data_IF_867910306612
#
_entry.id   IF_867910306612
#
_cell.length_a   1.000
_cell.length_b   1.000
_cell.length_c   1.000
_cell.angle_alpha   90.00
_cell.angle_beta   90.00
_cell.angle_gamma   90.00
#
_symmetry.space_group_name_H-M   'P 1'
#
loop_
_entity.id
_entity.type
_entity.pdbx_description
1 polymer ?
#
# COMPACT_ATOMS: atom_id res chain seq x y z
N UNK A 1 24.56 10.12 -41.53
CA UNK A 1 24.12 10.82 -40.77
C UNK A 1 24.87 10.17 -39.58
N UNK A 2 25.82 9.99 -38.97
CA UNK A 2 26.44 9.32 -37.86
C UNK A 2 26.08 8.72 -36.72
N UNK A 3 25.66 7.67 -36.54
CA UNK A 3 25.17 6.15 -35.18
C UNK A 3 26.75 6.48 -34.23
N UNK A 4 26.43 6.63 -33.09
CA UNK A 4 27.09 6.73 -31.80
C UNK A 4 26.43 5.66 -30.95
N UNK A 5 26.59 4.39 -31.05
CA UNK A 5 26.71 3.82 -29.83
C UNK A 5 26.89 3.81 -28.58
N UNK A 6 25.76 4.08 -27.53
CA UNK A 6 26.07 4.97 -25.78
C UNK A 6 26.65 3.18 -25.47
N UNK A 7 27.97 2.57 -25.54
CA UNK A 7 28.67 2.06 -24.68
C UNK A 7 28.54 1.81 -23.02
N UNK A 8 27.40 0.95 -22.27
CA UNK A 8 27.02 0.69 -20.92
C UNK A 8 27.80 -0.61 -20.46
N UNK A 9 28.77 -0.73 -19.55
CA UNK A 9 29.43 -1.27 -19.43
C UNK A 9 28.61 -2.21 -18.04
N UNK A 10 28.38 -3.56 -18.34
CA UNK A 10 27.77 -3.99 -16.59
C UNK A 10 28.36 -5.52 -17.23
N UNK A 11 29.19 -5.28 -15.72
CA UNK A 11 30.05 -7.13 -15.63
C UNK A 11 30.72 -7.67 -16.74
N UNK A 12 31.47 -7.10 -17.24
CA UNK A 12 32.83 -7.24 -17.87
C UNK A 12 32.42 -8.21 -19.16
N UNK A 13 31.25 -8.53 -19.23
CA UNK A 13 31.01 -9.16 -20.92
C UNK A 13 30.12 -8.62 -21.75
N UNK A 14 30.51 -8.43 -23.38
CA UNK A 14 30.23 -7.85 -24.12
C UNK A 14 28.83 -8.84 -24.59
N UNK A 15 27.21 -7.93 -24.62
CA UNK A 15 26.49 -9.19 -24.76
C UNK A 15 25.74 -7.91 -26.52
N UNK A 16 25.90 -8.67 -27.65
CA UNK A 16 25.54 -8.27 -28.70
C UNK A 16 24.17 -8.75 -28.35
N UNK A 17 23.56 -7.90 -27.67
CA UNK A 17 21.53 -8.11 -27.54
C UNK A 17 21.29 -7.13 -28.39
N UNK A 18 20.72 -7.69 -29.65
CA UNK A 18 19.48 -7.09 -30.02
C UNK A 18 18.08 -6.69 -29.44
N UNK A 19 18.51 -6.07 -28.36
CA UNK A 19 16.57 -6.18 -27.83
C UNK A 19 16.22 -5.26 -29.09
N UNK A 20 15.03 -5.19 -29.40
CA UNK A 20 14.56 -4.89 -30.26
C UNK A 20 13.74 -3.54 -29.48
N UNK A 21 14.52 -2.32 -29.57
CA UNK A 21 13.94 -1.18 -29.02
C UNK A 21 12.53 -0.84 -28.74
N UNK A 22 11.62 -1.75 -29.63
CA UNK A 22 9.89 -1.91 -29.49
C UNK A 22 9.62 -2.31 -28.66
N UNK A 23 10.53 -3.65 -28.50
CA UNK A 23 9.86 -5.02 -27.08
C UNK A 23 10.71 -4.13 -25.75
N UNK A 24 11.43 -2.93 -25.98
CA UNK A 24 11.80 -1.99 -24.20
C UNK A 24 10.74 -0.99 -24.53
N UNK A 25 10.24 -0.41 -25.58
CA UNK A 25 9.37 0.57 -25.29
C UNK A 25 8.01 -0.24 -25.17
N UNK A 26 7.66 -1.35 -25.73
CA UNK A 26 6.19 -1.28 -24.96
C UNK A 26 6.44 -2.14 -23.72
N UNK A 27 7.12 -2.79 -23.28
CA UNK A 27 7.73 -2.92 -22.13
C UNK A 27 7.57 -2.24 -21.10
N UNK A 28 8.12 -0.87 -21.63
CA UNK A 28 8.05 0.32 -20.83
C UNK A 28 6.63 1.07 -20.37
N UNK A 29 6.34 0.93 -21.55
CA UNK A 29 4.82 1.84 -22.10
C UNK A 29 3.99 0.77 -21.13
N UNK A 30 3.60 -0.25 -21.39
CA UNK A 30 2.96 -1.11 -20.35
C UNK A 30 3.35 -0.78 -19.03
N UNK A 31 3.62 -0.73 -18.22
CA UNK A 31 4.46 -0.51 -17.15
C UNK A 31 4.35 1.15 -16.76
N UNK A 32 4.27 2.23 -17.34
CA UNK A 32 3.44 3.24 -16.86
C UNK A 32 2.31 3.32 -17.00
N UNK A 33 1.44 2.50 -18.06
CA UNK A 33 0.29 2.48 -17.68
C UNK A 33 -0.57 1.93 -16.98
N UNK A 34 0.29 0.88 -16.22
CA UNK A 34 0.04 -0.09 -15.47
C UNK A 34 -0.04 0.83 -13.91
N UNK A 35 0.81 1.76 -14.00
CA UNK A 35 1.43 2.71 -12.98
C UNK A 35 0.50 4.04 -12.48
N UNK A 36 -0.14 4.29 -14.29
CA UNK A 36 -1.35 4.94 -14.42
C UNK A 36 -2.69 5.04 -13.53
N UNK A 37 -2.80 3.22 -13.99
CA UNK A 37 -3.96 2.80 -13.57
C UNK A 37 -4.23 2.87 -12.30
N UNK A 38 -2.93 1.94 -11.29
CA UNK A 38 -2.84 1.83 -10.04
C UNK A 38 -2.76 3.61 -9.65
N UNK A 39 -2.28 4.28 -9.83
CA UNK A 39 -2.25 6.08 -9.10
C UNK A 39 -3.75 6.39 -9.64
N UNK A 40 -4.30 6.38 -10.31
CA UNK A 40 -5.81 6.68 -10.37
C UNK A 40 -6.59 5.66 -9.75
N UNK A 41 -6.92 4.36 -9.50
CA UNK A 41 -7.53 3.69 -8.35
C UNK A 41 -7.36 4.32 -7.34
N UNK A 42 -6.38 4.42 -6.44
CA UNK A 42 -5.45 5.01 -5.70
C UNK A 42 -6.94 6.76 -4.91
N UNK A 43 -6.17 7.38 -6.22
CA UNK A 43 -7.12 8.62 -6.05
C UNK A 43 -8.47 8.52 -6.39
N UNK A 44 -9.35 7.68 -6.59
CA UNK A 44 -10.50 7.25 -6.94
C UNK A 44 -11.32 6.75 -5.01
N UNK A 45 -10.23 5.90 -5.01
CA UNK A 45 -10.37 5.13 -3.36
C UNK A 45 -10.61 6.51 -2.51
N UNK A 46 -9.72 7.35 -2.81
CA UNK A 46 -9.36 8.92 -1.78
C UNK A 46 -10.59 9.78 -2.21
N UNK A 47 -11.16 10.08 -3.10
CA UNK A 47 -12.26 10.76 -3.08
C UNK A 47 -13.61 10.35 -2.75
N UNK A 48 -13.69 8.61 -2.83
CA UNK A 48 -14.59 8.05 -2.28
C UNK A 48 -14.81 7.73 -0.89
N UNK A 49 -13.36 7.93 -0.24
CA UNK A 49 -13.08 7.54 1.42
C UNK A 49 -14.10 8.77 2.02
N UNK A 50 -13.23 10.21 1.10
CA UNK A 50 -13.65 11.34 1.91
C UNK A 50 -15.65 11.57 1.50
N UNK A 51 -15.91 11.25 0.70
CA UNK A 51 -17.72 11.35 0.20
C UNK A 51 -17.96 10.43 1.13
N UNK A 52 -17.63 9.19 2.01
CA UNK A 52 -18.39 8.46 2.50
C UNK A 52 -18.34 7.25 2.11
N UNK A 53 -18.36 6.74 0.43
CA UNK A 53 -18.93 6.19 -0.21
C UNK A 53 -17.84 4.84 -0.22
N UNK A 54 -17.96 4.05 1.62
CA UNK A 54 -16.61 2.89 2.18
C UNK A 54 -17.28 1.94 1.04
N UNK A 55 -18.07 1.19 0.57
CA UNK A 55 -18.12 0.50 -0.53
C UNK A 55 -17.00 0.55 -1.58
N UNK A 56 -17.63 1.87 -2.45
CA UNK A 56 -17.09 2.32 -3.77
C UNK A 56 -15.51 2.20 -3.05
N UNK A 57 -14.86 2.92 -2.07
CA UNK A 57 -13.15 3.06 -1.69
C UNK A 57 -13.09 1.85 -1.84
N UNK A 58 -13.32 0.88 -0.56
CA UNK A 58 -13.01 -0.46 -0.38
C UNK A 58 -12.48 -1.39 -1.88
N UNK A 59 -13.50 -0.70 -2.90
CA UNK A 59 -13.32 -1.71 -4.28
C UNK A 59 -12.02 -0.80 -5.22
N UNK A 60 -11.74 0.10 -4.89
CA UNK A 60 -10.73 1.20 -5.38
C UNK A 60 -9.82 0.85 -4.72
N UNK A 61 -9.04 0.79 -3.82
CA UNK A 61 -8.11 0.24 -2.98
C UNK A 61 -7.72 -1.17 -3.51
N UNK A 62 -9.03 -2.11 -3.25
CA UNK A 62 -8.29 -3.22 -3.77
C UNK A 62 -8.04 -3.38 -5.48
N UNK A 63 -8.24 -2.98 -6.04
CA UNK A 63 -7.38 -2.34 -7.46
C UNK A 63 -6.79 -1.88 -7.42
N UNK A 64 -5.83 -0.74 -6.51
CA UNK A 64 -4.36 -0.17 -6.18
C UNK A 64 -3.97 -1.42 -5.90
N UNK A 65 -4.40 -2.71 -4.66
CA UNK A 65 -3.55 -3.50 -3.84
C UNK A 65 -3.33 -4.75 -4.83
N UNK A 66 -4.01 -5.20 -5.93
CA UNK A 66 -4.14 -6.01 -6.73
C UNK A 66 -2.94 -5.60 -7.88
N UNK A 67 -3.00 -4.58 -8.42
CA UNK A 67 -2.01 -4.39 -9.76
C UNK A 67 -0.61 -4.80 -8.73
N UNK A 68 -0.44 -4.50 -7.44
CA UNK A 68 0.78 -5.30 -6.53
C UNK A 68 2.13 -4.64 -7.19
N UNK A 69 1.89 -3.21 -8.10
CA UNK A 69 2.88 -2.93 -8.42
C UNK A 69 4.14 -1.95 -7.27
N UNK A 70 3.21 -1.43 -6.16
CA UNK A 70 3.55 -0.80 -5.16
C UNK A 70 2.70 -0.65 -3.97
N UNK A 71 3.39 -0.73 -2.63
CA UNK A 71 2.65 -1.21 -1.31
C UNK A 71 2.62 0.28 -0.49
N UNK A 72 1.50 0.58 -0.11
CA UNK A 72 1.15 1.54 0.92
C UNK A 72 0.62 1.43 2.11
N UNK A 73 1.12 1.64 3.08
CA UNK A 73 0.38 1.72 3.88
C UNK A 73 -0.62 2.47 4.51
N UNK A 74 -0.52 3.63 3.86
CA UNK A 74 -1.92 4.63 4.02
C UNK A 74 -3.20 3.64 3.72
N UNK A 75 -2.79 3.07 2.29
CA UNK A 75 -3.82 2.56 1.39
C UNK A 75 -4.50 1.33 2.33
N UNK A 76 -4.16 0.42 2.70
CA UNK A 76 -4.45 -0.66 3.87
C UNK A 76 -4.77 0.27 4.96
N UNK A 77 -4.63 0.77 5.49
CA UNK A 77 -4.85 1.61 6.78
C UNK A 77 -6.93 2.37 6.26
N UNK A 78 -6.51 2.75 5.11
CA UNK A 78 -7.78 3.56 4.55
C UNK A 78 -8.74 3.10 4.14
N UNK A 79 -8.39 1.32 3.82
CA UNK A 79 -9.63 0.45 3.10
C UNK A 79 -9.60 -0.41 4.51
N UNK A 80 -8.98 -0.44 5.38
CA UNK A 80 -9.07 -0.82 6.70
C UNK A 80 -10.20 -0.23 7.41
N UNK A 81 -10.08 1.01 7.82
CA UNK A 81 -11.01 1.85 8.09
C UNK A 81 -12.78 1.75 7.86
N UNK A 82 -11.99 1.67 6.37
CA UNK A 82 -13.49 0.95 5.43
C UNK A 82 -14.42 0.18 6.05
N UNK A 83 -13.59 -0.75 6.03
CA UNK A 83 -14.18 -2.42 6.15
C UNK A 83 -14.67 -2.08 7.92
N UNK A 84 -14.12 -1.56 8.77
CA UNK A 84 -14.72 -1.20 9.99
C UNK A 84 -16.02 -0.75 9.97
N UNK A 85 -16.63 0.48 8.95
CA UNK A 85 -17.39 1.12 9.18
C UNK A 85 -18.37 0.38 7.88
N UNK A 86 -18.33 -0.94 7.27
CA UNK A 86 -18.86 -1.39 6.54
C UNK A 86 -19.18 -3.11 7.88
N UNK A 87 -18.61 -2.68 8.88
CA UNK A 87 -19.16 -3.61 9.92
C UNK A 87 -18.28 -5.61 9.37
N UNK A 88 -17.25 -4.98 8.50
CA UNK A 88 -16.24 -6.40 8.28
C UNK A 88 -14.84 -6.42 9.31
N UNK A 89 -15.13 -6.72 10.57
CA UNK A 89 -13.85 -6.72 11.02
C UNK A 89 -12.72 -7.04 11.13
N UNK A 90 -13.21 -8.53 10.54
CA UNK A 90 -12.01 -9.54 9.89
C UNK A 90 -11.24 -9.10 8.66
N UNK A 91 -11.99 -8.61 7.68
CA UNK A 91 -10.90 -7.65 6.73
C UNK A 91 -10.17 -6.42 7.30
N UNK A 92 -10.72 -5.77 8.40
CA UNK A 92 -10.14 -4.59 8.46
C UNK A 92 -8.84 -4.96 9.75
N UNK A 93 -8.66 -6.08 10.30
CA UNK A 93 -7.87 -6.37 10.96
C UNK A 93 -6.50 -7.10 9.76
N UNK A 94 -7.03 -7.77 8.98
CA UNK A 94 -6.10 -8.25 7.85
C UNK A 94 -5.45 -6.85 7.22
N UNK A 95 -5.78 -5.49 6.94
CA UNK A 95 -5.35 -4.57 6.46
C UNK A 95 -4.59 -4.02 7.46
N UNK A 96 -5.22 -3.50 8.66
CA UNK A 96 -4.66 -2.98 9.49
C UNK A 96 -2.80 -3.43 10.07
N UNK A 97 -2.95 -5.07 10.21
CA UNK A 97 -1.84 -6.13 10.30
C UNK A 97 -0.61 -5.89 8.71
N UNK A 98 -1.30 -5.51 7.78
CA UNK A 98 -0.62 -5.50 6.39
C UNK A 98 0.05 -3.83 6.70
N UNK A 99 -0.70 -2.91 7.13
CA UNK A 99 -0.30 -1.64 7.25
C UNK A 99 1.01 -1.31 8.15
N UNK A 100 0.89 -2.72 9.59
CA UNK A 100 1.90 -2.33 10.31
C UNK A 100 3.31 -3.08 9.83
N UNK A 101 3.13 -4.44 9.05
CA UNK A 101 4.31 -4.73 8.36
C UNK A 101 4.86 -3.62 7.46
N UNK A 102 4.21 -3.01 6.92
CA UNK A 102 4.59 -2.24 6.02
C UNK A 102 5.69 -1.00 6.69
N UNK A 103 4.65 -0.69 7.45
CA UNK A 103 5.47 0.41 8.54
C UNK A 103 5.29 0.14 10.15
N UNK A 104 6.11 -0.25 10.63
CA UNK A 104 5.91 -0.61 12.06
C UNK A 104 5.87 0.57 13.18
N UNK A 105 6.34 1.37 12.56
CA UNK A 105 6.31 2.56 14.23
C UNK A 105 5.47 3.39 13.57
N UNK A 106 4.20 2.58 13.12
CA UNK A 106 2.59 3.57 13.18
C UNK A 106 2.16 3.51 14.07
N UNK A 107 1.61 3.95 15.14
CA UNK A 107 0.83 4.03 16.21
C UNK A 107 -0.77 3.41 15.56
N UNK A 108 -1.08 4.14 14.40
CA UNK A 108 -2.31 4.30 13.44
C UNK A 108 -2.64 2.55 13.39
N UNK A 109 -1.80 2.08 12.57
CA UNK A 109 -2.00 0.65 12.46
C UNK A 109 -2.45 -0.25 13.75
N UNK A 110 -2.15 0.07 14.68
CA UNK A 110 -1.91 -0.58 16.00
C UNK A 110 -3.44 -0.23 16.58
N UNK A 111 -3.65 1.01 16.42
CA UNK A 111 -5.00 1.60 16.99
C UNK A 111 -6.11 0.64 16.14
N UNK A 112 -6.38 0.34 15.07
CA UNK A 112 -6.76 -0.30 13.88
C UNK A 112 -7.17 -1.99 14.60
N UNK A 113 -5.89 -2.51 14.15
CA UNK A 113 -6.07 -3.40 14.73
C UNK A 113 -6.76 -3.34 16.16
N UNK A 114 -6.53 -3.03 16.97
CA UNK A 114 -7.01 -2.94 18.60
C UNK A 114 -9.07 -2.51 18.39
N UNK A 115 -9.29 -1.77 17.66
CA UNK A 115 -10.85 -1.63 16.89
C UNK A 115 -11.46 -2.65 16.37
N UNK A 116 -10.14 -3.22 15.63
CA UNK A 116 -11.09 -4.65 14.88
C UNK A 116 -11.29 -5.84 15.57
N UNK A 117 -9.88 -5.93 16.80
CA UNK A 117 -10.20 -6.98 17.50
C UNK A 117 -11.63 -6.89 18.63
N UNK A 118 -11.48 -5.81 18.77
CA UNK A 118 -12.81 -5.39 19.78
C UNK A 118 -14.00 -5.55 19.40
N UNK A 119 -14.02 -5.33 17.57
CA UNK A 119 -15.27 -5.43 17.35
C UNK A 119 -15.24 -7.31 17.35
N UNK A 120 -14.35 -8.13 17.09
CA UNK A 120 -14.37 -9.51 17.23
C UNK A 120 -14.40 -10.58 18.89
N UNK A 121 -14.69 -9.49 19.84
CA UNK A 121 -14.43 -9.94 20.79
C UNK A 121 -13.37 -10.26 21.04
N UNK A 122 -12.19 -10.34 20.98
CA UNK A 122 -10.82 -10.35 21.20
C UNK A 122 -10.35 -9.21 21.99
N UNK A 123 -11.09 -9.25 23.22
CA UNK A 123 -10.48 -8.00 24.32
C UNK A 123 -9.44 -8.10 24.47
N UNK A 124 -8.56 -9.17 24.71
CA UNK A 124 -6.95 -9.27 25.51
C UNK A 124 -5.95 -8.57 24.52
N UNK A 125 -6.44 -9.30 22.87
CA UNK A 125 -5.85 -8.64 22.07
C UNK A 125 -5.97 -7.38 21.71
N UNK A 126 -7.25 -6.82 21.75
CA UNK A 126 -7.49 -5.48 21.55
C UNK A 126 -6.54 -4.14 22.39
N UNK A 127 -6.63 -5.12 24.00
CA UNK A 127 -6.04 -4.17 24.49
C UNK A 127 -4.14 -4.05 24.74
N UNK A 128 -3.99 -5.47 24.27
CA UNK A 128 -2.92 -5.30 23.95
C UNK A 128 -2.24 -4.38 22.70
N UNK A 129 -2.60 -4.45 21.61
CA UNK A 129 -2.51 -3.42 20.37
C UNK A 129 -2.67 -2.17 21.02
N UNK A 130 -3.78 -1.64 22.00
CA UNK A 130 -3.48 -0.28 22.35
C UNK A 130 -2.66 -0.17 22.88
N UNK A 131 -2.10 -0.69 23.78
CA UNK A 131 -1.17 -0.35 24.67
C UNK A 131 0.34 -0.30 23.73
N UNK A 132 0.69 -1.07 22.92
CA UNK A 132 1.85 -1.11 21.87
C UNK A 132 1.89 0.36 21.31
N UNK A 133 0.27 0.76 20.47
CA UNK A 133 -0.13 2.35 20.25
C UNK A 133 0.36 3.24 21.05
N UNK A 134 -0.27 3.21 21.85
CA UNK A 134 0.51 4.40 22.81
C UNK A 134 1.79 4.54 23.43
N UNK A 135 2.50 2.96 23.71
CA UNK A 135 4.11 3.18 23.54
C UNK A 135 4.98 4.07 22.42
N UNK A 136 4.34 3.51 21.14
CA UNK A 136 4.97 3.97 20.01
C UNK A 136 4.28 5.51 19.77
N UNK A 137 3.69 6.52 20.72
CA UNK A 137 3.63 7.78 20.25
C UNK A 137 4.45 8.30 21.53
N UNK A 138 4.36 7.69 22.93
CA UNK A 138 5.62 7.94 23.67
C UNK A 138 7.08 8.44 23.34
N UNK A 139 7.12 7.30 22.61
CA UNK A 139 8.76 7.03 21.67
C UNK A 139 8.54 8.44 21.12
N UNK A 140 7.59 8.62 20.20
CA UNK A 140 7.93 9.13 19.37
C UNK A 140 7.55 10.84 20.07
N UNK A 141 7.38 11.39 20.94
CA UNK A 141 7.53 12.48 21.93
C UNK A 141 8.08 12.82 22.52
N UNK A 142 9.39 11.75 23.22
CA UNK A 142 10.44 11.85 23.82
C UNK A 142 11.73 12.22 22.89
N UNK A 143 11.03 11.60 21.35
CA UNK A 143 12.53 11.85 20.35
C UNK A 143 12.42 13.64 19.51
N UNK A 144 11.09 14.63 20.43
CA UNK A 144 11.37 15.62 19.78
C UNK A 144 12.02 16.99 20.26
#
# INVERSE_FOLDING_TARGET
MLLYPLQLRIYGQTYNTRIPKAGFLLSFQEWTQQMRDMLEARNCGDFAFRDKEFKTAIDRYSQFIDVGTMVSPTVHARRSLCYLLCDQPDAALRDAMQAQCVYPEWSTAFYMQSVALAKLEMHKDAADMLSEATGLEEKRQRGR
#
